data_IF_717582048406
#
_entry.id   IF_717582048406
#
_cell.length_a   1.000
_cell.length_b   1.000
_cell.length_c   1.000
_cell.angle_alpha   90.00
_cell.angle_beta   90.00
_cell.angle_gamma   90.00
#
_symmetry.space_group_name_H-M   'P 1'
#
loop_
_entity.id
_entity.type
_entity.pdbx_description
1 polymer ?
#
# COMPACT_ATOMS: atom_id res chain seq x y z
N UNK A 1 -14.83 48.60 50.66
CA UNK A 1 -13.32 48.13 50.70
C UNK A 1 -13.47 47.37 49.50
N UNK A 2 -12.26 47.14 49.19
CA UNK A 2 -12.88 47.56 47.62
C UNK A 2 -12.05 46.21 46.33
N UNK A 3 -12.61 46.23 45.15
CA UNK A 3 -11.55 46.83 44.07
C UNK A 3 -10.37 45.91 43.38
N UNK A 4 -10.71 44.64 42.71
CA UNK A 4 -9.82 44.25 41.58
C UNK A 4 -8.09 44.21 41.26
N UNK A 5 -7.93 43.39 41.47
CA UNK A 5 -6.59 42.28 40.73
C UNK A 5 -6.61 41.01 40.27
N UNK A 6 -6.89 41.32 39.20
CA UNK A 6 -5.61 41.81 38.08
C UNK A 6 -6.55 40.94 36.77
N UNK A 7 -6.68 42.01 35.88
CA UNK A 7 -6.52 41.93 34.21
C UNK A 7 -5.08 41.83 34.00
N UNK A 8 -4.87 40.86 34.21
CA UNK A 8 -3.00 40.31 33.56
C UNK A 8 -3.42 40.34 31.95
N UNK A 9 -3.23 41.32 31.46
CA UNK A 9 -3.21 41.51 29.94
C UNK A 9 -2.03 40.37 29.61
N UNK A 10 -2.06 39.06 29.15
CA UNK A 10 -1.21 38.74 27.92
C UNK A 10 -1.38 39.02 26.78
N UNK A 11 -1.11 39.61 26.08
CA UNK A 11 -1.19 40.35 24.64
C UNK A 11 -1.26 38.88 24.51
N UNK A 12 -2.43 38.75 23.44
CA UNK A 12 -2.56 37.36 22.50
C UNK A 12 -1.95 38.12 21.64
N UNK A 13 -0.67 38.00 21.63
CA UNK A 13 -0.09 37.84 19.81
C UNK A 13 -1.01 37.04 19.19
N UNK A 14 -1.50 37.83 18.29
CA UNK A 14 -2.66 37.06 17.32
C UNK A 14 -1.31 35.86 16.82
N UNK A 15 -2.26 34.62 17.14
CA UNK A 15 -0.83 33.50 16.44
C UNK A 15 -1.25 33.56 14.85
N UNK A 16 -0.46 33.61 14.13
CA UNK A 16 -0.90 33.88 12.74
C UNK A 16 -1.22 32.34 12.07
N UNK A 17 -2.28 32.43 11.25
CA UNK A 17 -2.69 31.66 10.26
C UNK A 17 -1.24 30.17 10.43
N UNK A 18 -0.04 30.75 10.14
CA UNK A 18 0.88 29.63 9.99
C UNK A 18 1.00 28.80 11.53
N UNK A 19 1.19 29.51 12.78
CA UNK A 19 0.93 29.17 14.07
C UNK A 19 -0.09 28.02 14.33
N UNK A 20 -1.42 28.44 14.08
CA UNK A 20 -2.62 27.54 14.14
C UNK A 20 -2.89 26.54 13.28
N UNK A 21 -2.08 26.63 12.20
CA UNK A 21 -1.70 25.28 10.63
C UNK A 21 -1.09 24.41 11.61
N UNK A 22 0.12 25.05 12.19
CA UNK A 22 0.92 24.15 13.36
C UNK A 22 0.65 23.46 14.20
N UNK A 23 -0.38 23.77 14.58
CA UNK A 23 -1.24 23.52 16.03
C UNK A 23 -1.96 22.18 15.71
N UNK A 24 -2.47 22.75 14.21
CA UNK A 24 -3.26 21.62 13.95
C UNK A 24 -2.95 20.45 12.92
N UNK A 25 -1.68 20.81 12.11
CA UNK A 25 -0.75 19.66 12.06
C UNK A 25 -0.27 18.72 13.34
N UNK A 26 -0.08 19.22 14.37
CA UNK A 26 0.57 18.35 15.63
C UNK A 26 -0.55 17.88 16.44
N UNK A 27 -1.85 18.32 16.09
CA UNK A 27 -2.70 17.23 16.63
C UNK A 27 -2.75 15.85 15.93
N UNK A 28 -1.85 15.02 16.81
CA UNK A 28 -1.33 13.60 17.01
C UNK A 28 -1.76 12.32 15.79
N UNK A 29 -3.02 12.49 15.14
CA UNK A 29 -3.66 11.83 14.11
C UNK A 29 -3.46 11.84 13.11
N UNK A 30 -3.09 13.10 12.66
CA UNK A 30 -3.07 13.67 11.32
C UNK A 30 -1.94 13.36 10.42
N UNK A 31 -0.70 13.83 11.32
CA UNK A 31 0.16 13.38 10.25
C UNK A 31 0.65 12.33 10.02
N UNK A 32 0.18 10.85 11.18
CA UNK A 32 0.16 9.50 10.50
C UNK A 32 -0.79 9.14 9.27
N UNK A 33 -1.73 9.73 9.49
CA UNK A 33 -3.16 9.46 8.88
C UNK A 33 -2.24 10.24 7.37
N UNK A 34 -1.94 11.33 7.07
CA UNK A 34 -1.16 11.83 5.98
C UNK A 34 0.42 10.98 5.38
N UNK A 35 1.01 10.37 6.56
CA UNK A 35 2.08 9.53 5.54
C UNK A 35 1.89 8.70 5.27
N UNK A 36 0.57 7.71 5.70
CA UNK A 36 0.20 6.70 5.04
C UNK A 36 -0.44 6.36 3.81
N UNK A 37 -1.29 7.75 3.91
CA UNK A 37 -1.49 8.05 2.07
C UNK A 37 -0.88 8.37 1.09
N UNK A 38 0.44 9.31 1.87
CA UNK A 38 0.96 9.53 0.72
C UNK A 38 1.60 7.99 0.32
N UNK A 39 2.34 7.29 0.80
CA UNK A 39 3.02 6.12 1.10
C UNK A 39 1.89 5.25 -0.44
N UNK A 40 0.52 5.15 0.18
CA UNK A 40 -0.42 4.29 -0.24
C UNK A 40 -0.55 4.91 -2.05
N UNK A 41 -0.50 6.03 -2.01
CA UNK A 41 -0.82 7.14 -3.29
C UNK A 41 0.18 6.14 -4.39
N UNK A 42 1.98 6.36 -3.80
CA UNK A 42 3.18 6.59 -4.89
C UNK A 42 3.13 5.05 -5.06
N UNK A 43 2.35 3.84 -4.55
CA UNK A 43 3.02 2.88 -4.50
C UNK A 43 2.26 2.01 -5.85
N UNK A 44 1.49 2.14 -6.39
CA UNK A 44 1.09 1.64 -7.57
C UNK A 44 1.73 2.30 -8.96
N UNK A 45 2.41 3.46 -8.87
CA UNK A 45 3.73 3.44 -9.80
C UNK A 45 4.52 2.91 -9.92
N UNK A 46 5.02 2.54 -8.81
CA UNK A 46 6.54 1.63 -8.53
C UNK A 46 6.22 0.28 -9.01
N UNK A 47 5.08 -0.05 -8.65
CA UNK A 47 4.67 -1.53 -9.52
C UNK A 47 4.25 -1.49 -10.80
N UNK A 48 3.45 -0.48 -11.12
CA UNK A 48 2.84 -0.05 -12.75
C UNK A 48 4.64 0.13 -13.26
N UNK A 49 5.53 0.88 -13.27
CA UNK A 49 6.72 0.59 -13.37
C UNK A 49 7.46 -0.83 -13.96
N UNK A 50 7.56 -1.74 -12.48
CA UNK A 50 7.99 -3.08 -12.80
C UNK A 50 7.06 -3.73 -13.35
N UNK A 51 5.34 -3.87 -13.84
CA UNK A 51 4.95 -4.20 -14.91
C UNK A 51 5.58 -3.86 -16.02
N UNK A 52 5.47 -2.38 -16.44
CA UNK A 52 5.55 -2.03 -18.09
C UNK A 52 7.27 -2.40 -18.54
N UNK A 53 7.97 -1.98 -17.42
CA UNK A 53 9.37 -1.79 -17.83
C UNK A 53 10.12 -3.00 -17.22
N UNK A 54 9.78 -4.13 -16.70
CA UNK A 54 10.66 -5.11 -16.55
C UNK A 54 9.74 -6.59 -16.96
N UNK A 55 8.59 -6.63 -16.76
CA UNK A 55 7.70 -8.07 -16.78
C UNK A 55 7.19 -7.73 -18.16
N UNK A 56 6.69 -6.91 -18.25
CA UNK A 56 6.08 -6.71 -20.17
C UNK A 56 7.24 -7.08 -21.33
N UNK A 57 8.28 -6.92 -21.25
CA UNK A 57 9.56 -6.76 -22.12
C UNK A 57 9.79 -7.93 -22.16
N UNK A 58 10.09 -8.75 -21.51
CA UNK A 58 10.19 -10.25 -20.76
C UNK A 58 9.29 -11.20 -21.46
N UNK A 59 7.91 -10.63 -21.40
CA UNK A 59 6.70 -11.33 -22.15
C UNK A 59 6.80 -11.31 -23.63
N UNK A 60 7.00 -9.93 -24.32
CA UNK A 60 7.17 -9.55 -25.42
C UNK A 60 8.40 -10.87 -26.13
N UNK A 61 9.66 -11.08 -25.56
CA UNK A 61 10.18 -11.63 -25.96
C UNK A 61 10.32 -13.07 -26.56
N UNK A 62 8.96 -13.58 -25.46
CA UNK A 62 8.83 -14.71 -25.32
C UNK A 62 7.62 -15.03 -26.69
N UNK A 63 6.62 -13.78 -26.82
CA UNK A 63 5.61 -13.54 -28.45
C UNK A 63 6.22 -13.14 -29.43
N UNK A 64 7.45 -12.80 -29.71
CA UNK A 64 8.14 -11.69 -30.64
C UNK A 64 6.94 -10.95 -31.08
N UNK A 65 6.01 -9.97 -30.28
CA UNK A 65 5.09 -9.42 -30.37
C UNK A 65 5.10 -8.64 -29.36
N UNK A 66 5.03 -7.08 -29.71
CA UNK A 66 4.22 -6.34 -28.26
C UNK A 66 3.09 -6.36 -28.27
N UNK A 67 2.55 -6.98 -27.13
CA UNK A 67 1.09 -6.44 -26.75
C UNK A 67 0.85 -5.20 -27.26
N UNK A 68 1.68 -4.13 -26.87
CA UNK A 68 1.89 -2.41 -26.54
C UNK A 68 1.25 -1.83 -27.91
N UNK A 69 1.25 -3.02 -29.55
CA UNK A 69 0.84 -2.92 -30.64
C UNK A 69 0.04 -3.56 -31.42
N UNK A 70 -0.79 -4.08 -30.16
CA UNK A 70 -1.73 -4.85 -30.50
C UNK A 70 -3.06 -3.88 -30.63
N UNK A 71 -4.02 -3.59 -31.89
CA UNK A 71 -5.06 -3.36 -32.16
C UNK A 71 -5.61 -3.69 -33.70
N UNK A 72 -6.89 -3.21 -33.50
CA UNK A 72 -7.88 -4.30 -34.59
C UNK A 72 -8.26 -2.54 -35.32
N UNK A 73 -8.04 -2.28 -36.86
CA UNK A 73 -8.47 -1.26 -37.24
C UNK A 73 -10.05 -1.68 -37.74
N UNK A 74 -11.45 -0.43 -37.22
CA UNK A 74 -12.60 -1.18 -37.07
C UNK A 74 -12.93 -0.31 -38.73
N UNK A 75 -12.61 0.90 -38.74
CA UNK A 75 -12.76 1.72 -40.18
C UNK A 75 -11.57 2.50 -40.36
N UNK A 76 -11.02 2.08 -42.11
CA UNK A 76 -9.62 2.81 -42.50
C UNK A 76 -10.10 3.70 -42.30
N UNK A 77 -8.72 4.60 -42.32
CA UNK A 77 -8.60 5.76 -42.23
C UNK A 77 -8.25 5.82 -44.17
N UNK A 78 -6.88 6.52 -44.21
CA UNK A 78 -6.41 6.42 -45.62
C UNK A 78 -5.82 5.20 -46.02
N UNK A 79 -5.50 4.19 -45.26
CA UNK A 79 -5.01 2.70 -45.43
C UNK A 79 -5.94 2.39 -44.66
N UNK A 80 -5.46 1.12 -45.07
CA UNK A 80 -6.48 -0.35 -43.63
C UNK A 80 -5.44 -1.19 -43.18
N UNK A 81 -3.66 -0.97 -43.40
CA UNK A 81 -3.21 -1.61 -42.57
C UNK A 81 -1.66 -0.79 -42.45
N UNK A 82 -1.69 -0.53 -40.64
CA UNK A 82 -0.85 -0.01 -39.94
C UNK A 82 0.44 -0.36 -39.32
N UNK A 83 1.35 -0.10 -39.42
CA UNK A 83 2.36 -1.09 -38.65
C UNK A 83 2.36 -0.56 -36.92
N UNK A 84 2.00 0.65 -37.24
CA UNK A 84 2.12 1.19 -35.46
C UNK A 84 0.19 2.21 -35.10
N UNK A 85 0.15 2.00 -34.12
CA UNK A 85 -1.61 2.42 -33.10
C UNK A 85 -1.69 4.19 -33.67
N UNK A 86 -0.50 4.89 -33.80
CA UNK A 86 0.44 6.25 -33.81
C UNK A 86 -0.39 6.71 -35.14
N UNK A 87 0.21 5.78 -36.47
CA UNK A 87 -0.28 6.24 -38.01
C UNK A 87 -1.82 5.72 -38.04
N UNK A 88 -2.22 4.55 -37.40
CA UNK A 88 -3.48 4.35 -37.95
C UNK A 88 -3.99 5.86 -37.25
N UNK A 89 -4.10 5.87 -36.05
CA UNK A 89 -5.05 7.62 -35.22
C UNK A 89 -4.70 8.45 -36.17
N UNK A 90 -3.89 8.79 -36.23
CA UNK A 90 -3.03 10.18 -37.10
C UNK A 90 -3.78 10.01 -38.29
N UNK A 91 -4.01 9.27 -38.96
CA UNK A 91 -4.43 9.15 -40.79
C UNK A 91 -5.95 9.06 -40.51
N UNK A 92 -6.96 8.74 -39.18
CA UNK A 92 -8.07 9.06 -38.98
C UNK A 92 -8.79 7.71 -38.84
N UNK A 93 -8.31 6.79 -39.00
CA UNK A 93 -8.62 5.27 -38.99
C UNK A 93 -9.23 5.18 -37.05
N UNK A 94 -10.23 4.46 -37.30
CA UNK A 94 -10.41 4.35 -35.49
C UNK A 94 -10.13 2.54 -35.36
N UNK A 95 -9.63 2.53 -34.59
CA UNK A 95 -8.43 1.95 -34.21
C UNK A 95 -9.57 1.24 -32.96
N UNK A 96 -9.93 -0.22 -32.62
CA UNK A 96 -10.34 -0.88 -31.43
C UNK A 96 -8.55 -1.06 -30.96
N UNK A 97 -8.44 -0.61 -29.49
CA UNK A 97 -7.23 -0.63 -29.01
C UNK A 97 -7.54 -1.44 -27.81
N UNK A 98 -7.79 -2.84 -28.36
CA UNK A 98 -7.72 -3.61 -26.61
C UNK A 98 -6.60 -3.54 -26.22
N UNK A 99 -5.57 -3.55 -26.31
CA UNK A 99 -4.25 -3.75 -25.40
C UNK A 99 -4.18 -3.39 -24.25
N UNK A 100 -4.77 -1.76 -24.25
CA UNK A 100 -4.56 -0.89 -22.94
C UNK A 100 -5.52 -1.68 -22.10
N UNK A 101 -6.87 -2.23 -22.22
CA UNK A 101 -7.57 -2.72 -21.23
C UNK A 101 -6.96 -4.41 -20.60
N UNK A 102 -5.99 -5.34 -21.86
CA UNK A 102 -5.47 -6.02 -21.33
C UNK A 102 -4.33 -5.74 -20.58
N UNK A 103 -3.73 -4.90 -21.04
CA UNK A 103 -2.59 -4.56 -19.98
C UNK A 103 -2.51 -4.18 -18.83
N UNK A 104 -4.26 -3.06 -18.56
CA UNK A 104 -4.55 -2.89 -17.07
C UNK A 104 -5.42 -4.06 -16.40
N UNK A 105 -5.43 -5.14 -17.01
CA UNK A 105 -6.10 -6.30 -16.61
C UNK A 105 -4.67 -7.24 -15.72
N UNK A 106 -3.63 -7.29 -17.17
CA UNK A 106 -2.66 -7.86 -16.34
C UNK A 106 -1.89 -7.31 -15.18
N UNK A 107 -1.72 -5.69 -15.37
CA UNK A 107 -1.31 -4.97 -13.81
C UNK A 107 -2.05 -5.80 -12.59
N UNK A 108 -3.71 -5.16 -12.72
CA UNK A 108 -4.41 -5.50 -11.68
C UNK A 108 -4.10 -7.01 -11.10
N UNK A 109 -3.95 -8.06 -12.17
CA UNK A 109 -3.24 -9.33 -11.44
C UNK A 109 -2.40 -9.46 -10.77
N UNK A 110 -0.85 -9.07 -11.54
CA UNK A 110 0.04 -8.75 -10.69
C UNK A 110 0.38 -8.00 -9.63
N UNK A 111 -0.13 -6.78 -9.39
CA UNK A 111 -0.26 -6.20 -8.24
C UNK A 111 -1.27 -7.01 -7.34
N UNK A 112 -1.99 -7.29 -7.60
CA UNK A 112 -2.99 -8.15 -6.48
C UNK A 112 -1.98 -9.64 -6.03
N UNK A 113 -1.42 -10.02 -6.60
CA UNK A 113 -0.12 -11.45 -6.45
C UNK A 113 0.82 -11.41 -6.01
N UNK A 114 1.23 -9.84 -6.10
CA UNK A 114 2.52 -9.23 -5.65
C UNK A 114 2.62 -8.79 -4.18
N UNK A 115 0.83 -8.05 -3.74
CA UNK A 115 0.45 -7.83 -2.95
C UNK A 115 0.36 -8.63 -1.79
N UNK A 116 -0.35 -10.48 -2.36
CA UNK A 116 -0.68 -11.18 -1.77
C UNK A 116 0.30 -12.06 -1.24
N UNK A 117 1.78 -12.17 -1.97
CA UNK A 117 3.20 -12.43 -1.80
C UNK A 117 3.80 -11.64 -0.56
N UNK A 118 3.78 -10.59 -0.51
CA UNK A 118 3.81 -9.49 0.35
C UNK A 118 3.14 -9.87 1.94
N UNK A 119 2.27 -10.02 1.95
CA UNK A 119 0.98 -9.96 2.99
C UNK A 119 1.92 -11.71 3.55
N UNK A 120 1.88 -12.54 2.91
CA UNK A 120 1.95 -14.22 2.74
C UNK A 120 3.42 -13.88 3.80
N UNK A 121 4.24 -13.41 2.97
CA UNK A 121 5.78 -12.99 3.73
C UNK A 121 5.65 -12.66 4.91
N UNK A 122 5.20 -11.08 5.09
CA UNK A 122 4.69 -10.56 6.61
C UNK A 122 4.44 -11.46 7.82
N UNK A 123 3.66 -12.38 7.06
CA UNK A 123 2.78 -13.52 8.32
C UNK A 123 3.78 -14.02 8.37
N UNK A 124 4.49 -15.31 7.40
CA UNK A 124 5.40 -16.35 7.44
C UNK A 124 6.39 -15.53 8.54
N UNK A 125 6.64 -14.44 8.43
CA UNK A 125 8.14 -13.93 9.30
C UNK A 125 7.39 -13.86 10.44
N UNK A 126 6.40 -13.82 10.71
CA UNK A 126 5.68 -13.19 12.00
C UNK A 126 5.38 -14.50 13.02
N UNK A 127 5.01 -15.14 12.03
CA UNK A 127 4.85 -16.38 12.65
C UNK A 127 6.05 -17.14 13.23
N UNK A 128 7.31 -16.99 12.59
CA UNK A 128 8.58 -17.37 13.21
C UNK A 128 9.23 -16.72 14.73
N UNK A 129 8.48 -15.55 14.57
CA UNK A 129 9.00 -14.70 16.03
C UNK A 129 8.38 -14.53 16.84
N UNK A 130 7.41 -15.03 16.90
CA UNK A 130 5.91 -15.18 18.26
C UNK A 130 7.07 -16.33 19.25
N UNK A 131 7.15 -15.95 20.17
CA UNK A 131 7.12 -16.93 21.55
C UNK A 131 5.83 -17.15 21.92
N UNK A 132 5.42 -18.09 21.64
CA UNK A 132 3.98 -18.16 22.50
C UNK A 132 3.93 -18.32 24.01
N UNK A 133 3.37 -17.22 24.73
CA UNK A 133 3.65 -16.70 25.80
C UNK A 133 2.79 -17.53 26.61
N UNK A 134 2.87 -18.97 26.94
CA UNK A 134 1.75 -19.87 27.49
C UNK A 134 1.34 -19.28 28.81
N UNK A 135 -0.22 -19.16 28.43
CA UNK A 135 -0.57 -18.73 29.60
C UNK A 135 -0.98 -19.61 30.90
N UNK A 136 -0.70 -19.09 31.98
CA UNK A 136 -0.66 -20.08 33.88
C UNK A 136 -2.47 -20.00 34.11
N UNK A 137 -3.19 -20.94 34.17
CA UNK A 137 -4.30 -21.35 34.71
C UNK A 137 -4.72 -20.35 36.14
N UNK A 138 -3.72 -20.47 36.85
CA UNK A 138 -3.43 -20.01 38.15
C UNK A 138 -3.00 -18.41 38.28
N UNK A 139 -2.53 -17.36 37.19
CA UNK A 139 -2.27 -16.27 36.63
C UNK A 139 -0.74 -16.06 37.51
N UNK A 140 0.12 -16.90 37.95
CA UNK A 140 1.72 -16.90 38.66
C UNK A 140 2.13 -15.69 37.36
N UNK A 141 2.74 -14.73 37.83
CA UNK A 141 3.49 -14.01 37.30
C UNK A 141 5.32 -14.28 36.73
N UNK A 142 5.39 -14.04 36.11
CA UNK A 142 7.40 -14.80 35.63
C UNK A 142 7.26 -15.91 34.99
N UNK A 143 6.22 -16.47 34.41
CA UNK A 143 6.00 -17.06 33.69
C UNK A 143 7.10 -17.55 32.21
N UNK A 144 7.84 -18.16 31.60
CA UNK A 144 8.85 -18.15 30.56
C UNK A 144 7.91 -19.27 29.38
N UNK A 145 7.39 -18.82 28.15
CA UNK A 145 6.54 -18.66 27.14
C UNK A 145 7.07 -20.28 26.86
N UNK A 146 8.73 -20.75 26.71
CA UNK A 146 9.26 -22.08 26.48
C UNK A 146 9.10 -23.36 27.94
N UNK A 147 8.61 -23.41 28.79
CA UNK A 147 8.76 -24.61 29.56
C UNK A 147 7.26 -25.14 29.38
N UNK A 148 7.14 -26.38 29.89
CA UNK A 148 5.81 -27.24 29.95
C UNK A 148 5.68 -27.06 30.83
N UNK A 149 5.63 -26.65 32.38
CA UNK A 149 5.40 -26.57 33.63
C UNK A 149 5.74 -25.43 34.11
N UNK A 150 4.98 -24.18 34.93
CA UNK A 150 4.73 -23.69 35.58
C UNK A 150 6.05 -23.14 37.07
N UNK A 151 7.08 -23.27 36.99
CA UNK A 151 8.18 -22.84 38.16
C UNK A 151 7.33 -22.59 39.40
N UNK A 152 6.73 -21.61 39.33
CA UNK A 152 6.02 -21.42 40.71
C UNK A 152 5.02 -22.15 41.03
N UNK A 153 4.22 -22.72 40.77
CA UNK A 153 2.99 -23.92 40.95
C UNK A 153 2.96 -25.01 40.42
N UNK A 154 3.64 -25.43 39.41
CA UNK A 154 4.17 -26.90 39.16
C UNK A 154 2.96 -27.32 38.17
N UNK A 155 2.01 -26.43 37.92
CA UNK A 155 0.66 -27.00 36.84
C UNK A 155 0.56 -26.68 35.57
N UNK A 156 0.56 -27.47 34.41
CA UNK A 156 0.63 -27.41 32.85
C UNK A 156 0.49 -26.30 32.87
N UNK A 157 1.17 -25.45 31.40
CA UNK A 157 0.53 -24.59 30.84
C UNK A 157 -0.24 -24.98 29.58
N UNK A 158 -1.03 -24.38 29.20
CA UNK A 158 -2.03 -24.67 28.13
C UNK A 158 -1.25 -24.23 26.50
N UNK A 159 -1.16 -24.49 26.14
CA UNK A 159 -1.12 -23.85 24.51
C UNK A 159 -1.98 -23.29 24.02
N UNK A 160 -1.95 -21.73 23.73
CA UNK A 160 -3.26 -21.12 23.27
C UNK A 160 -3.61 -21.86 22.37
N UNK A 161 -4.59 -21.90 22.63
CA UNK A 161 -5.52 -22.85 20.97
C UNK A 161 -5.98 -21.58 20.38
N UNK A 162 -5.13 -20.82 19.89
CA UNK A 162 -5.91 -19.85 18.62
C UNK A 162 -4.47 -19.59 17.45
#
# INVERSE_FOLDING_TARGET
MPVQKTMSNGMRKGQGLLQDFKDFINKGNTFDLAVAFILSAALPAVIKSFVEDVIMPLFGLANNRNLDEMFVVLRCGQTCKYPTRVQAQADGAVTWNWNRFINTIIYLLLVGFFLFDVVKLYYGARRMVQIKNKACFYYCKGVNGTEARCSFCASWLENDVR
#
